data_IF_645368650411
#
_entry.id   IF_645368650411
#
_cell.length_a   1.000
_cell.length_b   1.000
_cell.length_c   1.000
_cell.angle_alpha   90.00
_cell.angle_beta   90.00
_cell.angle_gamma   90.00
#
_symmetry.space_group_name_H-M   'P 1'
#
loop_
_entity.id
_entity.type
_entity.pdbx_description
1 polymer ?
#
# COMPACT_ATOMS: atom_id res chain seq x y z
N UNK A 1 0.81 14.08 27.68
CA UNK A 1 -0.70 13.23 26.92
C UNK A 1 -1.04 14.05 26.16
N UNK A 2 -1.25 15.22 26.09
CA UNK A 2 -1.65 16.70 24.65
C UNK A 2 -0.68 15.87 23.41
N UNK A 3 0.59 16.02 23.70
CA UNK A 3 1.36 15.93 22.18
C UNK A 3 1.12 14.00 21.55
N UNK A 4 1.03 13.52 22.79
CA UNK A 4 0.50 11.76 22.19
C UNK A 4 -0.89 11.93 21.29
N UNK A 5 -1.88 12.75 22.06
CA UNK A 5 -3.13 12.77 21.24
C UNK A 5 -2.67 13.33 20.60
N UNK A 6 -1.80 14.87 19.91
CA UNK A 6 -1.95 15.16 18.59
C UNK A 6 -1.35 13.88 17.40
N UNK A 7 -0.37 13.14 18.12
CA UNK A 7 0.79 12.47 17.25
C UNK A 7 -0.25 11.37 16.47
N UNK A 8 -1.49 10.91 17.44
CA UNK A 8 -2.69 9.77 17.20
C UNK A 8 -3.58 10.22 16.42
N UNK A 9 -4.08 12.03 16.50
CA UNK A 9 -5.09 12.27 15.37
C UNK A 9 -4.26 12.75 14.15
N UNK A 10 -2.95 12.99 14.01
CA UNK A 10 -2.49 13.24 13.00
C UNK A 10 -2.29 11.74 12.02
N UNK A 11 -1.89 10.45 13.19
CA UNK A 11 -2.01 9.22 12.42
C UNK A 11 -3.56 9.09 11.79
N UNK A 12 -4.33 9.07 12.78
CA UNK A 12 -6.32 8.90 12.01
C UNK A 12 -6.21 9.65 10.82
N UNK A 13 -5.81 10.94 10.55
CA UNK A 13 -5.43 11.83 9.65
C UNK A 13 -5.30 11.27 8.33
N UNK A 14 -3.78 10.60 8.87
CA UNK A 14 -2.80 10.27 7.39
C UNK A 14 -3.55 8.80 7.28
N UNK A 15 -3.92 8.07 7.55
CA UNK A 15 -4.29 6.68 7.50
C UNK A 15 -6.05 6.94 6.87
N UNK A 16 -6.65 7.89 7.00
CA UNK A 16 -7.72 8.49 5.95
C UNK A 16 -7.40 8.68 4.25
N UNK A 17 -6.31 9.43 4.81
CA UNK A 17 -5.76 10.27 3.40
C UNK A 17 -5.24 8.79 2.68
N UNK A 18 -4.43 8.26 3.21
CA UNK A 18 -4.19 6.99 2.36
C UNK A 18 -5.11 5.94 2.03
N UNK A 19 -6.42 6.16 2.81
CA UNK A 19 -7.58 5.22 2.50
C UNK A 19 -8.21 5.81 1.08
N UNK A 20 -8.27 7.12 1.06
CA UNK A 20 -9.14 7.70 -0.02
C UNK A 20 -7.95 7.40 -1.40
N UNK A 21 -6.60 7.49 -1.18
CA UNK A 21 -5.91 7.13 -2.24
C UNK A 21 -5.93 5.76 -3.11
N UNK A 22 -6.17 4.92 -1.90
CA UNK A 22 -6.07 3.42 -2.63
C UNK A 22 -7.78 3.03 -2.90
N UNK A 23 -8.81 4.10 -2.48
CA UNK A 23 -10.00 4.06 -3.56
C UNK A 23 -9.99 4.86 -4.51
N UNK A 24 -9.09 5.81 -4.90
CA UNK A 24 -8.87 6.43 -5.78
C UNK A 24 -8.09 5.32 -7.02
N UNK A 25 -7.58 4.76 -6.32
CA UNK A 25 -6.72 3.77 -7.25
C UNK A 25 -7.52 2.43 -7.91
N UNK A 26 -7.94 2.19 -7.01
CA UNK A 26 -9.40 0.22 -7.06
C UNK A 26 -10.14 1.31 -7.91
N UNK A 27 -10.81 2.07 -8.06
CA UNK A 27 -12.10 3.05 -8.86
C UNK A 27 -11.20 3.36 -9.83
N UNK A 28 -10.26 3.83 -10.18
CA UNK A 28 -9.56 4.62 -11.41
C UNK A 28 -9.13 3.76 -12.48
N UNK A 29 -8.75 2.34 -11.70
CA UNK A 29 -7.86 1.10 -12.29
C UNK A 29 -8.60 0.82 -13.77
N UNK A 30 -7.79 1.21 -15.01
CA UNK A 30 -8.28 0.73 -16.22
C UNK A 30 -9.08 2.20 -16.76
N UNK A 31 -8.74 3.52 -16.00
CA UNK A 31 -9.63 4.52 -16.47
C UNK A 31 -8.37 5.77 -16.60
N UNK A 32 -7.69 5.60 -15.39
CA UNK A 32 -6.57 6.74 -14.95
C UNK A 32 -5.06 6.55 -16.07
N UNK A 33 -4.86 7.38 -16.82
CA UNK A 33 -3.96 7.17 -17.36
C UNK A 33 -2.30 7.16 -16.83
N UNK A 34 -1.15 6.87 -17.61
CA UNK A 34 -0.41 5.77 -16.23
C UNK A 34 0.34 6.94 -15.68
N UNK A 35 0.57 8.22 -15.97
CA UNK A 35 0.90 9.08 -15.50
C UNK A 35 0.09 9.83 -14.06
N UNK A 36 -1.06 9.51 -14.29
CA UNK A 36 -2.08 9.49 -13.17
C UNK A 36 -1.80 8.76 -12.17
N UNK A 37 -1.50 7.42 -12.07
CA UNK A 37 -1.60 6.25 -11.44
C UNK A 37 0.37 6.49 -10.63
N UNK A 38 1.19 7.14 -11.58
CA UNK A 38 2.82 7.34 -11.30
C UNK A 38 2.34 9.03 -10.42
N UNK A 39 1.57 9.22 -10.24
CA UNK A 39 1.17 10.58 -9.34
C UNK A 39 0.97 10.42 -8.27
N UNK A 40 -0.19 9.01 -8.53
CA UNK A 40 -0.49 8.70 -7.15
C UNK A 40 -0.11 7.98 -6.63
N UNK A 41 0.54 7.44 -7.24
CA UNK A 41 2.17 6.30 -6.11
C UNK A 41 2.78 7.14 -5.53
N UNK A 42 3.56 8.34 -6.32
CA UNK A 42 4.36 9.54 -5.19
C UNK A 42 3.41 9.72 -4.18
N UNK A 43 2.28 10.25 -4.50
CA UNK A 43 1.15 10.48 -2.75
C UNK A 43 1.26 9.50 -1.80
N UNK A 44 0.65 8.08 -2.11
CA UNK A 44 0.80 6.92 -1.35
C UNK A 44 2.14 6.71 -0.79
N UNK A 45 3.05 6.83 -1.83
CA UNK A 45 4.59 6.42 -0.30
C UNK A 45 5.23 8.11 0.10
N UNK A 46 4.21 8.82 -0.74
CA UNK A 46 4.62 10.30 1.03
C UNK A 46 3.78 10.10 1.99
N UNK A 47 2.91 9.85 1.84
CA UNK A 47 2.27 9.58 3.13
C UNK A 47 2.18 8.40 3.98
N UNK A 48 2.88 7.07 3.72
CA UNK A 48 3.28 5.89 4.17
C UNK A 48 4.88 6.08 4.87
N UNK A 49 5.69 7.27 4.59
CA UNK A 49 6.94 8.11 5.14
C UNK A 49 6.51 8.93 6.54
N UNK A 50 5.42 9.60 5.97
CA UNK A 50 5.01 9.97 6.75
C UNK A 50 4.18 9.52 7.93
N UNK A 51 3.45 8.29 7.53
CA UNK A 51 2.46 7.30 9.17
C UNK A 51 4.08 7.03 9.79
N UNK A 52 5.20 6.39 9.10
CA UNK A 52 6.35 6.16 9.42
C UNK A 52 6.94 6.90 10.38
N UNK A 53 6.49 8.25 10.13
CA UNK A 53 7.80 9.14 10.90
C UNK A 53 6.92 9.24 12.09
N UNK A 54 5.66 9.49 12.29
CA UNK A 54 5.06 9.93 13.16
C UNK A 54 4.82 8.24 14.16
N UNK A 55 5.34 7.00 13.88
CA UNK A 55 5.18 6.09 14.60
C UNK A 55 6.03 6.29 15.28
N UNK A 56 7.22 6.64 15.04
CA UNK A 56 8.45 6.27 15.33
C UNK A 56 8.76 7.52 16.25
N UNK A 57 8.07 8.63 16.21
CA UNK A 57 7.83 9.79 17.09
C UNK A 57 6.76 9.24 18.33
N UNK A 58 5.93 8.54 18.21
CA UNK A 58 5.26 8.09 18.97
C UNK A 58 5.32 6.69 19.83
N UNK A 59 6.33 6.27 19.43
CA UNK A 59 7.46 5.23 20.09
C UNK A 59 8.39 6.00 21.18
N UNK A 60 8.97 6.74 20.93
CA UNK A 60 10.01 7.52 21.30
C UNK A 60 9.45 8.43 22.46
N UNK A 61 8.07 8.85 22.25
CA UNK A 61 7.40 9.58 23.74
C UNK A 61 7.13 8.35 24.43
N UNK A 62 6.24 7.71 24.01
CA UNK A 62 6.09 6.08 24.47
C UNK A 62 7.25 5.89 26.02
N UNK A 63 8.50 5.87 25.01
CA UNK A 63 9.44 5.48 25.90
C UNK A 63 9.82 6.33 26.78
N UNK A 64 9.44 7.68 26.29
CA UNK A 64 10.03 8.64 27.52
C UNK A 64 8.88 8.08 28.88
N UNK A 65 7.68 8.66 28.36
CA UNK A 65 6.55 8.18 29.13
C UNK A 65 7.05 6.86 30.25
N UNK A 66 7.21 5.69 29.64
CA UNK A 66 7.57 4.53 30.39
C UNK A 66 8.86 4.93 31.57
N UNK A 67 9.65 5.67 31.39
CA UNK A 67 10.99 5.77 32.09
C UNK A 67 10.30 6.77 33.26
N UNK A 68 9.22 7.70 32.80
CA UNK A 68 8.90 8.78 33.78
C UNK A 68 8.22 8.08 34.77
N UNK A 69 7.36 6.77 34.23
CA UNK A 69 6.33 5.86 34.72
C UNK A 69 6.93 4.55 35.86
N UNK A 70 8.08 4.39 35.58
CA UNK A 70 9.16 3.36 36.14
C UNK A 70 8.94 1.71 35.95
N UNK A 71 8.36 1.90 34.46
CA UNK A 71 7.66 0.88 34.39
C UNK A 71 8.49 0.49 32.75
N UNK A 72 8.53 -1.17 32.45
CA UNK A 72 8.88 -0.98 31.00
C UNK A 72 7.95 -0.89 30.19
N UNK A 73 8.99 -0.63 28.72
CA UNK A 73 8.29 -0.35 27.77
C UNK A 73 7.69 -1.37 27.07
N UNK A 74 7.85 -2.47 27.42
CA UNK A 74 7.17 -3.61 26.54
C UNK A 74 5.61 -3.67 27.39
N UNK A 75 5.40 -3.23 29.02
CA UNK A 75 4.31 -3.27 29.61
C UNK A 75 3.15 -1.79 29.50
N UNK A 76 3.77 -1.52 28.76
CA UNK A 76 3.33 0.07 28.68
C UNK A 76 2.73 0.18 27.04
N UNK A 77 1.23 -0.43 26.92
CA UNK A 77 0.22 -0.99 25.86
C UNK A 77 0.09 0.76 25.89
N UNK A 78 -0.87 1.53 24.59
CA UNK A 78 -1.79 2.27 24.59
C UNK A 78 -3.01 2.50 25.52
N UNK A 79 -3.88 0.80 25.79
CA UNK A 79 -4.73 0.91 27.26
C UNK A 79 -4.13 0.77 28.22
N UNK A 80 -3.05 0.65 28.51
CA UNK A 80 -2.58 1.08 30.10
C UNK A 80 -2.33 2.62 30.22
N UNK A 81 -1.36 3.14 29.01
CA UNK A 81 -1.97 4.60 28.99
C UNK A 81 -2.82 5.18 29.19
N UNK A 82 -4.03 4.95 28.68
CA UNK A 82 -5.84 5.20 28.48
C UNK A 82 -6.02 4.91 30.22
N UNK A 83 -6.01 3.95 30.69
CA UNK A 83 -6.13 3.56 32.28
C UNK A 83 -5.72 4.65 32.86
N UNK A 84 -4.58 5.09 32.66
CA UNK A 84 -3.73 6.01 33.82
C UNK A 84 -3.42 7.48 33.56
N UNK A 85 -4.51 7.78 32.14
CA UNK A 85 -4.77 8.85 31.85
C UNK A 85 -5.86 10.12 32.40
N UNK A 86 -5.96 11.08 33.06
CA UNK A 86 -6.85 11.63 33.68
C UNK A 86 -8.21 12.07 32.38
N UNK A 87 -9.14 12.38 32.86
CA UNK A 87 -10.64 11.82 31.72
C UNK A 87 -10.43 12.67 31.06
N UNK A 88 -10.13 13.73 31.07
CA UNK A 88 -9.60 14.59 29.68
C UNK A 88 -8.95 14.02 28.41
N UNK A 89 -8.10 13.15 28.82
CA UNK A 89 -7.34 12.25 27.67
C UNK A 89 -7.64 11.07 27.34
N UNK A 90 -8.37 10.56 28.35
CA UNK A 90 -8.80 9.08 28.28
C UNK A 90 -9.28 8.63 27.38
N UNK A 91 -10.86 9.19 27.02
CA UNK A 91 -11.84 9.28 26.13
C UNK A 91 -11.29 9.90 24.73
N UNK A 92 -10.92 10.96 24.74
CA UNK A 92 -9.78 11.14 23.22
C UNK A 92 -9.21 10.39 22.67
N UNK A 93 -7.86 9.37 23.37
CA UNK A 93 -7.08 8.43 23.52
C UNK A 93 -7.73 7.37 22.92
N UNK A 94 -8.92 6.96 23.08
CA UNK A 94 -9.58 5.57 22.92
C UNK A 94 -10.15 5.69 21.86
N UNK A 95 -10.64 7.30 21.79
CA UNK A 95 -11.40 7.17 20.65
C UNK A 95 -10.66 7.01 19.19
N UNK A 96 -9.30 7.93 19.13
CA UNK A 96 -8.05 7.62 18.43
C UNK A 96 -7.86 6.17 18.11
N UNK A 97 -7.13 5.31 19.49
CA UNK A 97 -7.59 3.72 19.39
C UNK A 97 -8.34 3.02 18.19
N UNK A 98 -9.38 3.33 18.92
CA UNK A 98 -10.34 2.31 17.85
C UNK A 98 -10.19 3.11 16.27
N UNK A 99 -10.57 3.93 15.97
CA UNK A 99 -10.78 4.62 14.67
C UNK A 99 -9.23 4.54 14.16
N UNK A 100 -7.93 3.94 14.29
CA UNK A 100 -6.70 3.95 13.98
C UNK A 100 -6.87 2.15 13.97
N UNK A 101 -7.75 1.47 14.45
CA UNK A 101 -8.26 -0.10 14.29
C UNK A 101 -8.84 0.00 13.38
N UNK A 102 -9.64 0.30 13.34
CA UNK A 102 -10.86 0.26 12.27
C UNK A 102 -10.15 0.49 10.79
N UNK A 103 -9.48 1.36 10.79
CA UNK A 103 -8.82 2.08 9.37
C UNK A 103 -7.55 1.16 9.03
N UNK A 104 -6.98 0.67 9.97
CA UNK A 104 -6.01 -0.29 9.45
C UNK A 104 -6.48 -1.29 8.79
N UNK A 105 -7.12 -1.98 9.68
CA UNK A 105 -8.35 -2.84 8.84
C UNK A 105 -8.60 -2.87 7.73
N UNK A 106 -9.33 -1.65 7.22
CA UNK A 106 -9.86 -1.47 5.97
C UNK A 106 -8.93 -0.62 5.22
N UNK A 107 -7.53 -0.20 5.17
CA UNK A 107 -6.28 -0.58 4.57
C UNK A 107 -6.01 -1.88 3.92
N UNK A 108 -6.00 -2.65 4.98
CA UNK A 108 -5.75 -3.67 4.24
C UNK A 108 -6.42 -4.65 3.47
N UNK A 109 -7.80 -4.48 3.72
CA UNK A 109 -8.54 -4.89 2.45
C UNK A 109 -8.55 -4.33 1.60
N UNK A 110 -8.32 -3.02 1.27
CA UNK A 110 -8.75 -2.91 0.18
C UNK A 110 -7.07 -2.68 -0.34
N UNK A 111 -5.84 -2.78 0.04
CA UNK A 111 -4.67 -2.99 -0.71
C UNK A 111 -4.63 -4.31 -1.12
N UNK A 112 -5.38 -5.45 -0.72
CA UNK A 112 -5.38 -6.27 -1.01
C UNK A 112 -6.48 -7.02 -2.72
N UNK A 113 -7.43 -6.14 -2.42
CA UNK A 113 -8.15 -5.70 -3.66
C UNK A 113 -7.69 -5.35 -4.68
N UNK A 114 -7.00 -4.02 -4.31
CA UNK A 114 -5.91 -3.40 -5.16
C UNK A 114 -5.04 -4.16 -6.09
N UNK A 115 -4.12 -4.83 -5.29
CA UNK A 115 -3.46 -6.24 -5.51
C UNK A 115 -3.78 -7.31 -6.56
N UNK A 116 -4.99 -7.72 -5.92
CA UNK A 116 -5.52 -8.43 -6.89
C UNK A 116 -5.98 -8.02 -8.29
N UNK A 117 -6.41 -6.96 -8.43
CA UNK A 117 -7.20 -5.96 -9.58
C UNK A 117 -5.36 -5.82 -10.59
N UNK A 118 -4.12 -5.66 -10.19
CA UNK A 118 -3.35 -5.26 -10.29
C UNK A 118 -2.65 -6.48 -11.11
N UNK A 119 -2.45 -7.34 -10.28
CA UNK A 119 -1.99 -8.52 -10.70
C UNK A 119 -2.89 -9.36 -11.82
N UNK A 120 -4.01 -9.44 -12.10
CA UNK A 120 -4.91 -10.28 -13.00
C UNK A 120 -5.15 -9.29 -14.39
N UNK A 121 -4.41 -7.99 -14.30
CA UNK A 121 -4.41 -6.94 -15.29
C UNK A 121 -3.01 -7.34 -16.14
N UNK A 122 -1.94 -7.26 -15.27
CA UNK A 122 -0.62 -7.37 -15.60
C UNK A 122 -0.62 -9.57 -16.22
N UNK A 123 -1.24 -9.95 -16.15
CA UNK A 123 -1.16 -11.55 -16.24
C UNK A 123 -2.19 -11.13 -17.81
N UNK A 124 -3.20 -10.38 -18.03
CA UNK A 124 -3.82 -10.05 -19.22
C UNK A 124 -3.53 -9.04 -20.29
N UNK A 125 -2.57 -8.53 -19.58
CA UNK A 125 -1.39 -7.53 -20.93
C UNK A 125 -0.44 -8.25 -21.19
N UNK A 126 0.36 -9.54 -20.51
CA UNK A 126 1.44 -10.25 -20.65
C UNK A 126 0.90 -11.67 -21.82
N UNK A 127 -0.73 -11.51 -21.34
CA UNK A 127 -0.95 -12.45 -22.34
C UNK A 127 -1.42 -12.15 -23.88
N UNK A 128 -2.08 -11.00 -24.13
CA UNK A 128 -2.09 -9.74 -25.10
C UNK A 128 -0.72 -9.79 -25.72
N UNK A 129 0.63 -9.30 -25.06
CA UNK A 129 1.73 -9.64 -25.84
C UNK A 129 2.35 -10.54 -26.61
N UNK A 130 1.85 -12.18 -25.79
CA UNK A 130 2.32 -13.13 -26.11
C UNK A 130 1.19 -13.64 -27.11
N UNK A 131 0.03 -13.14 -27.18
CA UNK A 131 -0.38 -13.69 -28.85
C UNK A 131 -0.21 -12.50 -29.10
N UNK A 132 0.40 -11.28 -29.71
CA UNK A 132 0.72 -10.55 -30.71
C UNK A 132 1.99 -11.14 -31.06
N UNK A 133 2.66 -11.28 -30.07
CA UNK A 133 4.13 -11.82 -30.64
C UNK A 133 4.08 -13.36 -31.47
N UNK A 134 2.97 -13.88 -30.96
CA UNK A 134 2.62 -15.44 -31.99
C UNK A 134 2.07 -14.82 -32.78
N UNK A 135 0.98 -13.88 -33.43
CA UNK A 135 0.89 -13.11 -34.59
C UNK A 135 1.79 -12.91 -35.39
N UNK A 136 3.03 -12.29 -34.86
CA UNK A 136 4.50 -11.82 -35.85
C UNK A 136 4.97 -12.95 -36.30
N UNK A 137 5.03 -14.01 -35.44
CA UNK A 137 5.82 -14.97 -36.27
C UNK A 137 5.22 -15.44 -37.66
N UNK A 138 4.07 -14.98 -38.41
CA UNK A 138 3.11 -15.73 -39.22
C UNK A 138 2.52 -17.22 -39.32
N UNK A 139 1.42 -17.46 -39.47
CA UNK A 139 0.87 -18.78 -40.00
C UNK A 139 2.23 -19.59 -40.11
N UNK A 140 2.42 -20.77 -39.10
CA UNK A 140 2.60 -21.97 -39.46
C UNK A 140 3.39 -22.38 -40.82
N UNK A 141 3.76 -21.74 -42.01
CA UNK A 141 4.17 -22.44 -42.93
C UNK A 141 4.79 -23.91 -43.33
N UNK A 142 3.97 -24.63 -44.67
CA UNK A 142 4.26 -25.78 -44.31
C UNK A 142 5.36 -25.90 -45.35
N UNK A 143 6.44 -26.43 -44.94
CA UNK A 143 7.76 -26.56 -45.77
C UNK A 143 8.09 -27.69 -46.85
N UNK A 144 8.59 -27.86 -47.95
CA UNK A 144 8.40 -28.89 -48.67
C UNK A 144 8.72 -30.17 -48.05
N UNK A 145 8.82 -30.56 -47.35
CA UNK A 145 9.06 -31.59 -46.50
C UNK A 145 7.87 -32.42 -45.97
N UNK A 146 6.57 -31.50 -46.54
CA UNK A 146 5.68 -31.73 -45.21
C UNK A 146 5.82 -31.62 -44.06
N UNK A 147 6.51 -30.93 -43.13
CA UNK A 147 6.74 -30.13 -42.15
C UNK A 147 5.80 -29.19 -41.41
N UNK A 148 5.84 -28.96 -40.21
CA UNK A 148 5.06 -27.74 -39.57
C UNK A 148 6.42 -26.62 -39.37
N UNK A 149 6.63 -25.79 -40.25
CA UNK A 149 7.68 -24.66 -39.53
C UNK A 149 7.20 -23.70 -38.90
N UNK A 150 7.08 -23.41 -37.41
CA UNK A 150 7.22 -22.50 -36.64
C UNK A 150 8.25 -21.30 -37.19
N UNK A 151 8.06 -20.25 -37.37
CA UNK A 151 8.61 -19.19 -37.72
C UNK A 151 9.61 -18.63 -36.37
N UNK A 152 10.31 -18.82 -35.93
CA UNK A 152 11.25 -18.36 -34.75
C UNK A 152 11.52 -17.64 -35.26
N UNK A 153 11.44 -16.40 -35.14
CA UNK A 153 12.34 -15.39 -35.09
C UNK A 153 13.13 -15.44 -33.90
N UNK A 154 14.50 -15.33 -33.82
CA UNK A 154 15.52 -15.30 -32.95
C UNK A 154 15.33 -13.78 -32.52
N UNK A 155 14.53 -12.54 -32.00
CA UNK A 155 15.06 -11.57 -31.50
C UNK A 155 15.98 -11.46 -31.32
N UNK A 156 16.81 -10.88 -31.84
CA UNK A 156 18.20 -10.41 -31.77
C UNK A 156 18.42 -8.99 -30.71
N UNK A 157 18.79 -9.43 -29.36
CA UNK A 157 18.84 -8.46 -28.62
C UNK A 157 19.85 -7.64 -28.93
N UNK A 158 19.88 -6.53 -29.49
CA UNK A 158 20.76 -5.45 -29.44
C UNK A 158 20.98 -4.83 -27.87
N UNK A 159 22.33 -5.37 -27.19
CA UNK A 159 22.76 -4.59 -26.38
C UNK A 159 23.10 -2.79 -26.48
N UNK A 160 22.97 -2.08 -25.80
CA UNK A 160 23.27 -0.45 -25.41
C UNK A 160 23.61 -0.25 -24.43
#
# INVERSE_FOLDING_TARGET
>A
MEELLNILRQEVELHEQLISMLEIEFEGFGRLRGSELLKLQGEKSRCVRATVRLENERIQLVDKLADSWEMTTKELTLSVIISHATEEFSAPLQQCFDQLKSLIYKIQKIADKNSLQASGRLKSVESSIQFMSQLQNGPPTYSDVGKIQTATSIISRTEV
#
